data_IF_261681216905
#
_entry.id   IF_261681216905
#
_cell.length_a   1.000
_cell.length_b   1.000
_cell.length_c   1.000
_cell.angle_alpha   90.00
_cell.angle_beta   90.00
_cell.angle_gamma   90.00
#
_symmetry.space_group_name_H-M   'P 1'
#
loop_
_entity.id
_entity.type
_entity.pdbx_description
1 polymer ?
#
# COMPACT_ATOMS: atom_id res chain seq x y z
N UNK A 1 -18.17 -15.03 -7.40
CA UNK A 1 -18.22 -14.72 -9.14
C UNK A 1 -17.01 -15.09 -9.73
N UNK A 2 -16.87 -15.10 -10.71
CA UNK A 2 -15.34 -15.13 -11.62
C UNK A 2 -15.14 -14.22 -12.83
N UNK A 3 -14.58 -13.49 -13.30
CA UNK A 3 -14.19 -12.03 -13.93
C UNK A 3 -12.59 -12.22 -14.54
N UNK A 4 -13.21 -12.17 -15.97
CA UNK A 4 -12.32 -11.69 -16.90
C UNK A 4 -12.14 -10.52 -17.51
N UNK A 5 -10.80 -9.53 -17.15
CA UNK A 5 -10.77 -8.46 -17.56
C UNK A 5 -9.30 -7.81 -18.81
N UNK A 6 -9.78 -7.24 -20.02
CA UNK A 6 -8.82 -6.74 -20.69
C UNK A 6 -8.65 -5.38 -20.40
N UNK A 7 -7.93 -4.80 -20.73
CA UNK A 7 -7.66 -3.06 -20.17
C UNK A 7 -6.19 -2.92 -20.95
N UNK A 8 -6.40 -1.30 -21.70
CA UNK A 8 -5.39 -0.87 -22.69
C UNK A 8 -5.51 0.26 -21.74
N UNK A 9 -4.53 1.13 -22.37
CA UNK A 9 -4.19 3.01 -22.39
C UNK A 9 -2.94 3.21 -22.68
N UNK A 10 -3.38 4.34 -23.24
CA UNK A 10 -2.26 5.17 -23.97
C UNK A 10 -2.79 6.35 -23.43
N UNK A 11 -1.32 7.25 -23.57
CA UNK A 11 -1.71 9.10 -23.38
C UNK A 11 -0.23 9.61 -22.85
N UNK A 12 -0.12 10.86 -22.98
CA UNK A 12 0.15 11.65 -22.43
C UNK A 12 0.42 12.36 -21.29
N UNK A 13 -1.01 12.51 -20.49
CA UNK A 13 -0.85 12.63 -19.36
C UNK A 13 -0.59 11.51 -18.19
N UNK A 14 0.70 11.63 -17.89
CA UNK A 14 1.52 10.41 -16.72
C UNK A 14 2.28 11.24 -16.04
N UNK A 15 2.75 10.39 -14.74
CA UNK A 15 3.83 10.88 -13.76
C UNK A 15 5.11 10.02 -14.21
N UNK A 16 6.13 10.92 -14.15
CA UNK A 16 7.04 10.14 -15.10
C UNK A 16 7.55 8.71 -14.86
N UNK A 17 7.00 8.17 -14.12
CA UNK A 17 7.66 6.52 -13.84
C UNK A 17 6.62 5.83 -14.38
N UNK A 18 4.89 6.40 -14.53
CA UNK A 18 4.27 5.70 -15.55
C UNK A 18 4.62 5.15 -16.99
N UNK A 19 4.55 4.47 -17.77
CA UNK A 19 4.70 4.18 -18.62
C UNK A 19 3.60 5.14 -19.75
N UNK A 20 4.32 5.51 -21.09
CA UNK A 20 3.32 5.96 -22.21
C UNK A 20 2.01 4.98 -22.39
N UNK A 21 1.97 3.65 -22.39
CA UNK A 21 0.97 2.65 -22.68
C UNK A 21 1.03 1.64 -22.33
N UNK A 22 0.18 0.82 -22.71
CA UNK A 22 -0.25 -0.51 -21.69
C UNK A 22 -0.62 -0.97 -21.86
N UNK A 23 -0.99 -2.60 -21.13
CA UNK A 23 -2.29 -3.43 -21.35
C UNK A 23 -1.90 -4.43 -20.23
N UNK A 24 -3.49 -4.34 -19.73
CA UNK A 24 -3.54 -5.63 -18.50
C UNK A 24 -3.92 -6.66 -18.49
N UNK A 25 -4.19 -7.70 -18.24
CA UNK A 25 -5.05 -8.48 -18.74
C UNK A 25 -5.18 -8.86 -16.55
N UNK A 26 -6.62 -8.90 -16.43
CA UNK A 26 -6.90 -9.72 -15.16
C UNK A 26 -8.01 -10.79 -15.06
N UNK A 27 -7.53 -11.17 -14.36
CA UNK A 27 -8.36 -12.57 -13.99
C UNK A 27 -8.73 -12.56 -12.43
N UNK A 28 -10.17 -12.42 -11.95
CA UNK A 28 -10.37 -12.14 -10.53
C UNK A 28 -11.66 -13.37 -10.12
N UNK A 29 -11.72 -13.57 -9.15
CA UNK A 29 -12.53 -14.91 -8.35
C UNK A 29 -12.60 -14.53 -7.01
N UNK A 30 -14.07 -14.54 -6.74
CA UNK A 30 -14.36 -14.73 -5.31
C UNK A 30 -15.25 -15.50 -4.75
N UNK A 31 -15.47 -15.95 -3.66
CA UNK A 31 -16.66 -16.28 -3.16
C UNK A 31 -16.68 -16.63 -1.60
N UNK A 32 -17.86 -16.89 -1.30
CA UNK A 32 -17.61 -17.15 0.23
C UNK A 32 -19.20 -17.87 1.02
N UNK A 33 -19.48 -18.22 1.95
CA UNK A 33 -20.55 -18.48 2.33
C UNK A 33 -20.50 -18.67 4.13
N UNK A 34 -21.47 -19.46 4.28
CA UNK A 34 -21.58 -20.16 5.70
C UNK A 34 -20.77 -21.62 5.68
N UNK A 35 -19.66 -21.89 6.52
CA UNK A 35 -19.43 -23.51 6.74
C UNK A 35 -19.89 -23.40 7.73
N UNK A 36 -21.01 -24.17 8.44
CA UNK A 36 -21.81 -24.56 9.63
C UNK A 36 -22.28 -23.01 10.38
N UNK A 37 -21.62 -22.32 11.21
CA UNK A 37 -22.07 -21.30 12.02
C UNK A 37 -20.89 -20.48 11.56
N UNK A 38 -19.85 -20.74 11.14
CA UNK A 38 -18.58 -19.83 10.85
C UNK A 38 -19.10 -19.03 9.04
N UNK A 39 -18.43 -17.79 9.05
CA UNK A 39 -18.54 -17.26 7.61
C UNK A 39 -16.75 -17.40 7.25
N UNK A 40 -17.15 -17.63 5.97
CA UNK A 40 -15.79 -17.92 5.19
C UNK A 40 -15.76 -16.96 4.07
N UNK A 41 -14.87 -16.14 3.67
CA UNK A 41 -14.58 -15.44 2.49
C UNK A 41 -13.57 -15.64 1.68
N UNK A 42 -13.45 -15.31 0.32
CA UNK A 42 -11.97 -15.62 -0.12
C UNK A 42 -12.00 -14.79 -1.55
N UNK A 43 -11.01 -14.46 -1.99
CA UNK A 43 -11.05 -13.84 -3.27
C UNK A 43 -9.27 -14.33 -3.70
N UNK A 44 -9.30 -14.48 -5.59
CA UNK A 44 -7.92 -14.89 -6.02
C UNK A 44 -8.43 -13.52 -6.87
N UNK A 45 -6.92 -12.76 -7.30
CA UNK A 45 -6.88 -12.13 -8.68
C UNK A 45 -5.36 -12.45 -9.05
N UNK A 46 -5.29 -13.04 -10.42
CA UNK A 46 -4.36 -12.88 -11.28
C UNK A 46 -3.90 -11.48 -12.32
N UNK A 47 -2.88 -10.99 -12.36
CA UNK A 47 -3.19 -9.78 -13.34
C UNK A 47 -1.74 -9.71 -13.95
N UNK A 48 -1.72 -9.49 -15.23
CA UNK A 48 -0.17 -9.64 -16.11
C UNK A 48 -0.46 -7.95 -16.50
N UNK A 49 0.33 -7.43 -16.67
CA UNK A 49 0.36 -6.26 -17.45
C UNK A 49 1.74 -5.90 -18.12
N UNK A 50 1.55 -5.18 -19.39
CA UNK A 50 2.69 -5.26 -19.97
C UNK A 50 2.87 -3.40 -20.15
N UNK A 51 3.90 -2.31 -19.56
CA UNK A 51 3.90 -1.31 -19.39
C UNK A 51 5.03 -0.96 -20.54
N UNK A 52 4.85 0.27 -21.39
CA UNK A 52 5.89 0.54 -22.18
C UNK A 52 6.26 2.18 -21.92
N UNK A 53 7.68 2.39 -22.52
CA UNK A 53 7.82 3.67 -22.13
C UNK A 53 7.97 4.48 -20.81
N UNK A 54 8.13 3.39 -20.19
CA UNK A 54 8.52 3.93 -18.39
C UNK A 54 9.98 4.12 -17.98
N UNK A 55 10.37 5.32 -17.34
CA UNK A 55 11.51 6.35 -17.13
C UNK A 55 11.67 6.27 -15.51
N UNK A 56 12.87 6.35 -15.54
CA UNK A 56 13.41 6.49 -13.76
C UNK A 56 12.78 5.44 -12.49
N UNK A 57 12.33 4.42 -13.30
CA UNK A 57 11.78 2.80 -12.50
C UNK A 57 12.70 1.81 -12.75
N UNK A 58 13.21 1.37 -11.65
CA UNK A 58 13.62 0.19 -11.10
C UNK A 58 12.91 -0.97 -10.27
N UNK A 59 12.11 -0.49 -9.92
CA UNK A 59 11.07 -1.14 -8.84
C UNK A 59 9.67 -1.84 -9.47
N UNK A 60 9.05 -2.31 -9.28
CA UNK A 60 7.55 -2.68 -9.23
C UNK A 60 6.52 -2.43 -8.17
N UNK A 61 7.32 -1.81 -7.03
CA UNK A 61 6.52 -1.27 -6.23
C UNK A 61 5.80 0.20 -6.56
N UNK A 62 4.90 0.69 -5.65
CA UNK A 62 4.55 2.40 -5.92
C UNK A 62 6.07 3.23 -5.50
N UNK A 63 6.19 3.83 -6.21
CA UNK A 63 7.41 4.90 -5.57
C UNK A 63 7.03 5.74 -4.95
N UNK A 64 6.04 6.40 -5.33
CA UNK A 64 5.07 7.40 -4.69
C UNK A 64 4.92 7.07 -3.14
N UNK A 65 4.56 5.33 -2.93
CA UNK A 65 4.63 4.92 -1.54
C UNK A 65 5.06 6.10 0.05
N UNK A 66 5.83 7.20 -0.42
CA UNK A 66 6.87 7.92 0.70
C UNK A 66 7.93 7.19 1.31
N UNK A 67 9.12 6.34 0.63
CA UNK A 67 10.26 5.66 0.31
C UNK A 67 10.87 6.67 -0.47
N UNK A 68 12.05 7.95 0.27
CA UNK A 68 12.61 8.08 -0.51
C UNK A 68 13.92 7.74 -1.28
N UNK A 69 14.14 6.44 -0.63
CA UNK A 69 15.33 6.14 -0.90
C UNK A 69 15.59 4.83 -2.04
N UNK A 70 15.55 5.24 -3.13
CA UNK A 70 15.51 4.18 -3.91
C UNK A 70 16.57 4.07 -5.33
N UNK A 71 16.35 3.36 -6.16
CA UNK A 71 17.17 3.48 -7.42
C UNK A 71 16.39 4.05 -8.76
N UNK A 72 16.83 4.96 -9.46
CA UNK A 72 16.80 5.02 -10.98
C UNK A 72 17.68 5.19 -11.95
N UNK A 73 17.44 5.01 -12.87
CA UNK A 73 18.24 5.41 -14.50
C UNK A 73 17.04 6.31 -15.49
N UNK A 74 18.03 6.57 -15.98
CA UNK A 74 17.16 7.85 -17.15
C UNK A 74 16.75 6.30 -18.38
N UNK A 75 17.12 5.43 -18.70
CA UNK A 75 16.88 4.69 -19.83
C UNK A 75 14.95 4.11 -20.11
N UNK A 76 14.50 4.63 -20.80
CA UNK A 76 13.17 4.53 -21.39
C UNK A 76 13.24 3.06 -21.83
N UNK A 77 12.32 2.45 -21.08
CA UNK A 77 12.42 1.03 -21.28
C UNK A 77 10.51 0.34 -21.20
N UNK A 78 10.22 -1.19 -21.74
CA UNK A 78 9.24 -1.82 -21.29
C UNK A 78 9.57 -2.69 -19.90
N UNK A 79 8.20 -2.79 -19.63
CA UNK A 79 8.12 -3.65 -18.28
C UNK A 79 7.37 -4.68 -18.55
N UNK A 80 7.46 -5.77 -18.07
CA UNK A 80 6.26 -7.31 -18.26
C UNK A 80 6.65 -7.23 -16.41
N UNK A 81 5.08 -7.31 -16.29
CA UNK A 81 4.80 -7.57 -14.47
C UNK A 81 3.62 -8.46 -14.26
N UNK A 82 3.97 -9.42 -13.14
CA UNK A 82 2.79 -10.44 -13.35
C UNK A 82 2.49 -10.05 -11.75
N UNK A 83 0.96 -10.59 -11.45
CA UNK A 83 0.97 -9.89 -9.99
C UNK A 83 -0.27 -11.22 -9.72
N UNK A 84 -0.01 -11.99 -8.11
CA UNK A 84 -1.11 -12.47 -7.85
C UNK A 84 -1.27 -12.25 -6.38
N UNK A 85 -2.76 -12.01 -6.04
CA UNK A 85 -3.26 -11.50 -5.00
C UNK A 85 -4.01 -12.78 -3.98
N UNK A 86 -4.15 -12.68 -2.91
CA UNK A 86 -5.11 -13.34 -2.16
C UNK A 86 -5.45 -12.68 -1.29
N UNK A 87 -6.69 -12.83 -0.74
CA UNK A 87 -7.07 -12.55 0.20
C UNK A 87 -8.17 -13.46 1.27
N UNK A 88 -8.19 -13.16 1.98
CA UNK A 88 -9.61 -14.15 3.09
C UNK A 88 -9.88 -13.71 3.97
N UNK A 89 -10.93 -13.57 4.45
CA UNK A 89 -11.78 -13.06 5.91
C UNK A 89 -12.87 -14.64 6.10
N UNK A 90 -12.24 -14.41 7.67
CA UNK A 90 -13.12 -15.59 8.33
C UNK A 90 -13.60 -15.33 9.52
N UNK A 91 -14.86 -15.34 9.90
CA UNK A 91 -15.53 -14.75 11.32
C UNK A 91 -16.00 -16.03 11.64
N UNK A 92 -16.43 -15.98 13.13
CA UNK A 92 -17.02 -16.58 14.16
C UNK A 92 -18.38 -16.32 14.18
N UNK A 93 -19.32 -17.44 14.51
CA UNK A 93 -20.67 -17.25 15.19
C UNK A 93 -20.42 -16.47 16.51
N UNK A 94 -21.61 -15.83 16.78
CA UNK A 94 -21.51 -14.78 17.73
C UNK A 94 -21.67 -15.90 19.28
N UNK A 95 -20.44 -16.12 20.16
CA UNK A 95 -20.45 -16.73 21.43
C UNK A 95 -21.00 -15.44 22.58
N UNK A 96 -21.79 -16.69 23.47
CA UNK A 96 -22.70 -16.10 24.75
C UNK A 96 -23.35 -14.81 24.19
N UNK A 97 -24.00 -14.69 22.70
CA UNK A 97 -24.47 -13.88 22.30
C UNK A 97 -24.44 -12.27 21.99
N UNK A 98 -22.86 -11.92 22.70
CA UNK A 98 -21.96 -10.65 22.60
C UNK A 98 -20.66 -10.76 21.97
N UNK A 99 -20.07 -11.69 21.72
CA UNK A 99 -18.65 -11.85 21.46
C UNK A 99 -18.35 -12.68 19.71
N UNK A 100 -17.59 -11.78 19.07
CA UNK A 100 -17.68 -12.30 17.80
C UNK A 100 -15.82 -12.33 17.59
N UNK A 101 -15.22 -13.37 16.67
CA UNK A 101 -13.83 -13.33 16.12
C UNK A 101 -13.69 -12.91 15.01
N UNK A 102 -13.08 -12.15 14.69
CA UNK A 102 -12.41 -12.03 12.96
C UNK A 102 -11.37 -12.40 12.50
N UNK A 103 -10.86 -12.39 11.19
CA UNK A 103 -9.76 -12.88 10.94
C UNK A 103 -9.41 -12.57 9.59
N UNK A 104 -8.65 -11.20 8.99
CA UNK A 104 -8.38 -10.43 7.66
C UNK A 104 -6.89 -10.76 7.25
N UNK A 105 -7.02 -11.61 6.22
CA UNK A 105 -5.69 -11.84 5.53
C UNK A 105 -5.49 -11.45 4.14
N UNK A 106 -4.38 -11.20 3.98
CA UNK A 106 -4.15 -10.49 2.22
C UNK A 106 -2.57 -11.22 2.31
N UNK A 107 -2.54 -11.65 1.21
CA UNK A 107 -1.15 -12.39 0.52
C UNK A 107 -1.11 -11.55 -0.90
N UNK A 108 0.51 -10.65 -1.36
CA UNK A 108 0.34 -10.48 -2.61
C UNK A 108 1.82 -11.33 -3.07
N UNK A 109 2.33 -11.39 -4.16
CA UNK A 109 3.63 -11.48 -4.85
C UNK A 109 2.99 -11.41 -6.27
N UNK A 110 4.65 -10.79 -6.55
CA UNK A 110 4.79 -10.11 -7.48
C UNK A 110 6.13 -10.08 -8.31
N UNK A 111 5.93 -10.23 -9.56
CA UNK A 111 7.63 -10.12 -10.69
C UNK A 111 7.16 -9.47 -11.68
N UNK A 112 8.45 -8.41 -11.38
CA UNK A 112 8.16 -7.58 -12.71
C UNK A 112 10.18 -7.56 -13.40
N UNK A 113 9.84 -7.57 -14.53
CA UNK A 113 11.65 -7.46 -15.57
C UNK A 113 11.13 -6.31 -16.41
N UNK A 114 12.47 -5.16 -16.20
CA UNK A 114 12.29 -4.18 -17.29
C UNK A 114 13.44 -4.92 -18.93
N UNK A 115 13.16 -4.11 -19.51
CA UNK A 115 13.51 -4.95 -21.40
C UNK A 115 14.67 -4.08 -21.11
N UNK A 116 15.19 -3.07 -21.04
CA UNK A 116 16.37 -2.40 -21.16
C UNK A 116 17.21 -2.15 -20.09
N UNK A 117 18.61 -2.03 -20.69
CA UNK A 117 19.78 -2.21 -19.53
C UNK A 117 19.81 -0.54 -18.85
N UNK A 118 20.05 -0.20 -17.52
CA UNK A 118 20.38 -1.54 -16.67
C UNK A 118 18.99 -2.37 -16.67
N UNK A 119 18.69 -3.41 -17.12
CA UNK A 119 17.50 -4.65 -16.58
C UNK A 119 17.66 -4.85 -15.41
N UNK A 120 16.04 -4.71 -15.05
CA UNK A 120 15.71 -5.25 -13.61
C UNK A 120 15.10 -6.63 -13.52
N UNK A 121 15.67 -7.21 -12.34
CA UNK A 121 14.32 -8.02 -11.93
C UNK A 121 14.11 -7.74 -10.73
N UNK A 122 12.58 -7.58 -10.51
CA UNK A 122 11.98 -7.19 -9.00
C UNK A 122 11.40 -8.75 -8.55
N UNK A 123 11.35 -9.01 -7.42
CA UNK A 123 10.35 -9.78 -6.50
C UNK A 123 9.91 -9.47 -5.54
N UNK A 124 8.58 -8.56 -5.47
CA UNK A 124 7.66 -8.46 -4.32
C UNK A 124 7.02 -9.11 -3.64
N UNK A 125 7.01 -9.21 -2.56
CA UNK A 125 6.22 -9.99 -1.56
C UNK A 125 5.19 -9.20 -0.60
N UNK A 126 3.93 -9.01 -0.09
CA UNK A 126 3.58 -8.74 1.02
C UNK A 126 2.80 -9.36 1.75
N UNK A 127 2.42 -9.76 3.18
CA UNK A 127 1.37 -10.47 3.63
C UNK A 127 0.92 -9.30 5.30
N UNK A 128 -0.09 -8.93 5.06
CA UNK A 128 -1.50 -8.54 6.11
C UNK A 128 -2.00 -9.32 6.72
N UNK A 129 -1.86 -9.99 8.46
CA UNK A 129 -2.92 -10.31 8.61
C UNK A 129 -3.60 -9.46 10.18
N UNK A 130 -5.03 -9.30 10.38
CA UNK A 130 -5.82 -8.42 11.26
C UNK A 130 -6.87 -9.35 11.43
N UNK A 131 -6.32 -10.11 12.91
CA UNK A 131 -7.15 -10.49 13.51
C UNK A 131 -8.17 -9.37 14.15
N UNK A 132 -9.55 -10.10 15.06
CA UNK A 132 -10.09 -8.43 15.30
C UNK A 132 -11.34 -9.49 16.39
N UNK A 133 -11.96 -8.42 17.30
CA UNK A 133 -13.14 -8.76 18.22
C UNK A 133 -14.17 -7.87 18.08
N UNK A 134 -15.51 -8.39 18.49
CA UNK A 134 -16.29 -7.17 17.83
C UNK A 134 -17.14 -7.83 19.22
N UNK A 135 -17.36 -6.92 20.57
CA UNK A 135 -18.48 -7.40 21.38
C UNK A 135 -19.47 -6.11 21.16
N UNK A 136 -20.82 -6.91 21.11
CA UNK A 136 -22.21 -6.41 21.18
C UNK A 136 -22.81 -6.01 22.30
N UNK A 137 -23.27 -5.10 22.17
CA UNK A 137 -23.72 -4.36 23.69
C UNK A 137 -25.21 -4.23 23.41
N UNK A 138 -26.10 -5.33 23.85
CA UNK A 138 -27.71 -5.00 23.63
C UNK A 138 -27.90 -5.14 22.24
N UNK A 139 -29.08 -4.38 21.62
CA UNK A 139 -29.55 -5.12 19.82
C UNK A 139 -28.46 -3.56 19.10
N UNK A 140 -28.18 -2.83 19.50
CA UNK A 140 -28.20 -1.70 18.89
C UNK A 140 -26.80 -1.64 18.79
N UNK A 141 -25.73 -1.55 19.50
CA UNK A 141 -24.77 -1.58 19.71
C UNK A 141 -23.28 -2.52 19.49
N UNK A 142 -22.44 -2.06 18.20
CA UNK A 142 -21.23 -3.21 18.05
C UNK A 142 -19.97 -2.18 18.66
N UNK A 143 -19.03 -2.67 19.20
CA UNK A 143 -17.77 -2.23 19.56
C UNK A 143 -16.70 -3.32 18.80
N UNK A 144 -15.95 -2.66 17.96
CA UNK A 144 -14.81 -3.60 17.81
C UNK A 144 -13.00 -3.25 17.78
N UNK A 145 -12.32 -4.23 17.96
CA UNK A 145 -11.47 -4.11 18.34
C UNK A 145 -10.06 -4.72 17.10
N UNK A 146 -9.62 -4.34 15.99
CA UNK A 146 -8.25 -5.12 15.76
C UNK A 146 -6.94 -4.37 15.76
N UNK A 147 -6.02 -5.69 15.51
CA UNK A 147 -4.85 -5.74 15.19
C UNK A 147 -4.37 -5.97 14.24
N UNK A 148 -3.15 -5.18 13.69
CA UNK A 148 -2.63 -5.63 11.96
C UNK A 148 -1.33 -5.87 12.30
N UNK A 149 -0.87 -6.63 12.01
CA UNK A 149 0.98 -7.34 11.07
C UNK A 149 1.07 -6.71 9.67
N UNK A 150 1.72 -6.22 8.98
CA UNK A 150 2.10 -6.18 7.77
C UNK A 150 3.49 -6.56 7.63
N UNK A 151 4.08 -7.48 6.86
CA UNK A 151 5.43 -7.51 6.25
C UNK A 151 5.20 -7.69 4.49
N UNK A 152 6.29 -6.85 4.29
CA UNK A 152 6.35 -6.41 2.95
C UNK A 152 8.03 -6.32 2.79
N UNK A 153 8.29 -6.67 1.07
CA UNK A 153 9.66 -7.34 0.77
C UNK A 153 9.70 -6.85 -0.81
N UNK A 154 10.69 -6.27 -1.11
CA UNK A 154 10.80 -6.10 -2.40
C UNK A 154 12.89 -6.47 -2.55
N UNK A 155 13.21 -7.81 -3.29
CA UNK A 155 14.18 -7.67 -3.81
C UNK A 155 14.28 -7.27 -5.43
N UNK A 156 15.70 -6.45 -5.69
CA UNK A 156 15.62 -6.11 -7.24
C UNK A 156 17.30 -6.80 -7.19
N UNK A 157 17.27 -7.14 -8.27
CA UNK A 157 18.55 -7.08 -8.96
C UNK A 157 18.57 -6.72 -10.67
N UNK A 158 19.28 -5.99 -10.61
CA UNK A 158 20.05 -4.23 -11.72
C UNK A 158 20.84 -4.92 -12.60
N UNK A 159 21.09 -5.24 -13.70
CA UNK A 159 22.11 -5.82 -14.46
C UNK A 159 22.66 -5.51 -16.02
N UNK A 160 23.82 -5.71 -16.52
CA UNK A 160 23.59 -4.88 -17.66
C UNK A 160 23.63 -5.64 -18.48
N UNK A 161 23.61 -6.03 -19.87
CA UNK A 161 23.32 -7.26 -20.20
C UNK A 161 25.15 -6.93 -21.03
N UNK A 162 25.12 -6.20 -21.95
CA UNK A 162 26.68 -5.72 -21.73
C UNK A 162 27.53 -5.25 -20.58
N UNK A 163 28.37 -6.40 -20.27
CA UNK A 163 29.29 -6.03 -19.37
C UNK A 163 30.32 -5.06 -19.37
N UNK A 164 30.91 -4.92 -20.45
CA UNK A 164 31.81 -3.76 -21.11
C UNK A 164 31.22 -2.62 -21.41
N UNK A 165 30.06 -2.56 -20.64
CA UNK A 165 29.47 -0.58 -20.76
C UNK A 165 29.33 -0.64 -19.36
N UNK A 166 29.17 -0.04 -19.12
CA UNK A 166 29.17 0.68 -17.43
C UNK A 166 27.61 1.21 -18.03
N UNK A 167 26.20 1.16 -16.89
CA UNK A 167 25.26 2.33 -16.81
C UNK A 167 24.99 2.92 -15.69
N UNK A 168 24.59 4.06 -15.80
CA UNK A 168 24.65 5.20 -15.00
C UNK A 168 23.09 4.90 -14.62
N UNK A 169 23.04 5.19 -12.95
CA UNK A 169 21.93 5.33 -12.54
C UNK A 169 21.81 6.17 -11.15
N UNK A 170 20.94 6.43 -10.40
CA UNK A 170 20.48 7.38 -9.22
C UNK A 170 20.15 6.66 -8.46
N UNK A 171 20.79 7.01 -6.95
CA UNK A 171 20.62 6.54 -5.87
C UNK A 171 19.70 8.02 -5.13
N UNK A 172 18.69 8.03 -4.88
CA UNK A 172 17.99 8.88 -4.12
C UNK A 172 17.98 9.00 -3.02
N UNK A 173 17.68 10.19 -2.36
CA UNK A 173 17.35 10.51 -1.04
C UNK A 173 16.42 11.30 -0.64
N UNK A 174 15.86 11.73 -1.39
CA UNK A 174 14.48 12.40 -1.20
C UNK A 174 14.66 13.91 -1.21
N UNK A 175 13.63 14.44 -1.74
CA UNK A 175 13.55 15.95 -2.07
C UNK A 175 14.49 16.51 -3.38
N UNK A 176 14.43 15.32 -4.05
CA UNK A 176 15.52 15.73 -5.33
C UNK A 176 16.77 15.59 -5.15
N UNK A 177 17.13 15.29 -4.31
CA UNK A 177 18.62 14.70 -3.86
C UNK A 177 18.78 13.19 -4.33
N UNK A 178 20.08 13.26 -5.30
CA UNK A 178 20.15 11.85 -5.51
C UNK A 178 21.74 12.09 -5.86
N UNK A 179 22.68 10.78 -5.64
CA UNK A 179 23.63 10.66 -5.81
C UNK A 179 24.27 9.81 -7.32
N UNK A 180 24.72 10.42 -8.36
CA UNK A 180 24.67 9.54 -9.77
C UNK A 180 26.55 8.31 -9.35
N UNK A 181 26.10 7.32 -9.73
CA UNK A 181 26.62 5.88 -9.86
C UNK A 181 26.60 5.27 -11.18
N UNK A 182 27.70 4.53 -11.49
CA UNK A 182 27.77 3.55 -12.65
C UNK A 182 27.80 2.05 -11.96
N UNK A 183 27.69 1.48 -12.92
CA UNK A 183 27.97 -0.33 -12.59
C UNK A 183 27.48 -1.02 -13.84
N UNK A 184 27.89 -1.57 -13.61
CA UNK A 184 27.49 -3.46 -14.68
C UNK A 184 26.15 -4.23 -13.75
N UNK A 185 26.14 -3.88 -12.30
CA UNK A 185 25.53 -5.02 -11.41
C UNK A 185 24.84 -4.33 -10.18
N UNK A 186 23.57 -4.58 -9.68
CA UNK A 186 23.62 -3.85 -8.63
C UNK A 186 22.07 -4.80 -8.00
N UNK A 187 22.17 -4.79 -6.48
CA UNK A 187 21.49 -5.13 -6.08
C UNK A 187 21.02 -4.34 -4.76
N UNK A 188 19.20 -4.47 -4.57
CA UNK A 188 18.90 -3.65 -4.16
C UNK A 188 17.66 -4.12 -3.02
N UNK A 189 17.29 -4.49 -1.66
CA UNK A 189 16.26 -5.02 -1.07
C UNK A 189 15.88 -3.76 -0.44
N UNK A 190 14.53 -3.53 -0.36
CA UNK A 190 13.20 -3.07 0.61
C UNK A 190 12.81 -4.28 1.43
N UNK A 191 12.45 -3.85 2.54
CA UNK A 191 12.49 -4.76 4.01
C UNK A 191 11.28 -3.96 4.93
N UNK A 192 10.62 -4.17 5.38
CA UNK A 192 9.51 -3.65 5.91
C UNK A 192 8.97 -4.06 6.52
N UNK A 193 8.12 -4.04 7.81
CA UNK A 193 7.68 -4.09 8.81
C UNK A 193 6.25 -3.11 9.45
N UNK A 194 5.16 -3.27 9.57
CA UNK A 194 4.17 -2.78 9.68
C UNK A 194 3.73 -3.57 11.12
N UNK A 195 3.29 -2.57 12.31
CA UNK A 195 1.85 -2.91 13.43
C UNK A 195 0.77 -1.69 13.53
N UNK A 196 -0.03 -2.41 13.81
CA UNK A 196 -1.33 -0.80 13.63
C UNK A 196 -2.21 -2.09 14.46
N UNK A 197 -3.47 -1.27 14.88
CA UNK A 197 -4.66 -1.25 15.47
C UNK A 197 -5.82 -0.24 15.29
N UNK A 198 -6.82 -0.86 15.49
CA UNK A 198 -8.19 0.20 15.32
C UNK A 198 -9.03 -0.17 15.89
N UNK A 199 -10.06 0.57 16.57
CA UNK A 199 -10.99 1.15 17.20
C UNK A 199 -12.44 0.85 16.55
N UNK A 200 -13.47 0.68 16.56
CA UNK A 200 -14.55 0.22 15.62
C UNK A 200 -16.04 0.45 16.92
N UNK A 201 -16.53 2.01 16.22
CA UNK A 201 -18.08 1.67 17.02
C UNK A 201 -19.11 1.59 15.64
N UNK A 202 -19.69 0.80 16.03
CA UNK A 202 -21.49 0.99 15.13
C UNK A 202 -22.52 0.79 16.16
N UNK A 203 -23.33 1.95 15.17
CA UNK A 203 -24.70 1.70 15.95
C UNK A 203 -25.92 1.76 15.19
N UNK A 204 -26.65 0.55 15.17
CA UNK A 204 -27.62 -0.09 14.05
C UNK A 204 -28.75 0.03 14.74
N UNK A 205 -29.63 0.94 14.69
CA UNK A 205 -31.22 1.57 15.13
C UNK A 205 -31.81 2.52 14.12
N UNK A 206 -32.74 3.30 14.17
CA UNK A 206 -32.92 4.31 13.28
C UNK A 206 -32.26 4.67 12.84
N UNK A 207 -30.70 5.24 12.77
CA UNK A 207 -29.95 5.53 12.35
C UNK A 207 -28.57 4.29 12.39
N UNK A 208 -27.95 4.44 11.23
CA UNK A 208 -26.61 3.28 11.13
C UNK A 208 -25.74 4.31 11.23
N UNK A 209 -24.37 4.35 12.35
CA UNK A 209 -23.75 5.12 12.15
C UNK A 209 -22.16 4.41 12.63
N UNK A 210 -21.25 4.52 12.08
CA UNK A 210 -19.99 3.44 11.94
C UNK A 210 -19.05 4.52 12.21
N UNK A 211 -18.33 3.89 13.27
CA UNK A 211 -17.03 5.29 13.48
C UNK A 211 -15.80 4.09 13.64
N UNK A 212 -14.75 4.30 12.69
CA UNK A 212 -13.29 3.85 12.78
C UNK A 212 -12.26 4.67 13.16
N UNK A 213 -11.40 4.18 14.01
CA UNK A 213 -10.02 5.10 14.57
C UNK A 213 -9.18 3.70 14.62
N UNK A 214 -7.90 4.61 13.88
CA UNK A 214 -6.93 3.58 13.66
C UNK A 214 -5.43 3.96 13.27
N UNK A 215 -4.61 3.62 13.73
CA UNK A 215 -3.61 3.73 14.16
C UNK A 215 -2.42 2.37 13.51
N UNK A 216 -1.25 2.91 12.99
CA UNK A 216 -0.28 2.46 12.04
C UNK A 216 1.15 2.87 12.13
N UNK A 217 1.99 1.78 12.16
CA UNK A 217 3.45 2.42 12.33
C UNK A 217 4.38 1.10 11.36
N UNK A 218 4.62 1.38 10.34
CA UNK A 218 5.87 0.94 9.33
C UNK A 218 7.43 1.02 9.78
N UNK A 219 8.09 0.25 9.56
CA UNK A 219 9.79 0.71 9.69
C UNK A 219 9.95 -0.10 8.38
N UNK A 220 10.59 0.36 7.30
CA UNK A 220 10.86 0.13 5.57
C UNK A 220 12.78 0.51 5.99
N UNK A 221 13.57 -0.39 5.47
CA UNK A 221 14.72 -0.36 5.07
C UNK A 221 14.48 -0.34 3.69
N UNK A 222 16.31 0.43 3.25
CA UNK A 222 16.53 -0.08 1.84
C UNK A 222 18.21 -0.22 2.06
N UNK A 223 18.64 -1.79 1.83
CA UNK A 223 19.85 -1.94 1.99
C UNK A 223 20.22 -2.50 0.43
N UNK A 224 21.32 -2.41 -0.06
CA UNK A 224 21.95 -2.28 -0.87
C UNK A 224 23.14 -4.00 -0.70
N UNK A 225 23.75 -4.67 -1.49
CA UNK A 225 24.19 -5.51 -1.18
C UNK A 225 23.71 -6.88 0.15
N UNK A 226 23.54 -8.07 -0.51
CA UNK A 226 22.66 -8.96 0.37
C UNK A 226 23.91 -9.40 1.24
N UNK A 227 25.18 -9.50 0.71
CA UNK A 227 26.33 -10.46 1.48
C UNK A 227 27.04 -9.17 2.29
N UNK A 228 27.20 -8.14 2.09
CA UNK A 228 27.14 -7.05 3.07
C UNK A 228 26.69 -5.56 3.01
N UNK A 229 25.94 -5.94 3.98
CA UNK A 229 24.10 -4.94 3.89
C UNK A 229 25.14 -3.12 4.27
N UNK A 230 24.77 -2.73 3.12
CA UNK A 230 24.62 -1.06 3.42
C UNK A 230 23.66 -0.56 3.58
N UNK A 231 23.45 0.24 4.49
CA UNK A 231 21.65 1.23 4.54
C UNK A 231 22.04 2.02 3.63
N UNK A 232 20.57 2.26 2.25
CA UNK A 232 20.77 3.49 2.07
C UNK A 232 19.91 4.67 2.93
N UNK A 233 18.78 3.64 3.54
CA UNK A 233 18.11 4.76 4.23
C UNK A 233 17.02 3.80 5.03
N UNK A 234 16.39 4.16 5.85
CA UNK A 234 15.36 3.92 6.92
C UNK A 234 14.34 4.41 6.65
N UNK A 235 13.10 4.29 6.69
CA UNK A 235 11.87 5.01 6.82
C UNK A 235 10.88 4.88 8.22
N UNK A 236 10.85 5.71 8.71
CA UNK A 236 9.71 5.20 9.47
C UNK A 236 8.36 6.10 9.51
N UNK A 237 7.11 5.28 9.14
CA UNK A 237 5.93 5.87 8.28
C UNK A 237 5.04 5.95 9.63
N UNK A 238 4.13 6.75 9.96
CA UNK A 238 3.33 6.46 10.96
C UNK A 238 1.54 7.33 10.64
N UNK A 239 1.00 6.58 10.41
CA UNK A 239 -0.34 7.05 10.41
C UNK A 239 -1.00 6.82 11.20
N UNK A 240 -1.98 7.92 11.75
CA UNK A 240 -3.22 8.06 11.82
C UNK A 240 -4.22 8.12 10.63
N UNK A 241 -5.96 7.56 11.36
CA UNK A 241 -6.89 7.11 10.38
C UNK A 241 -8.00 7.39 11.01
N UNK A 242 -8.88 8.24 10.57
CA UNK A 242 -10.15 8.42 11.38
C UNK A 242 -11.49 7.52 10.03
N UNK A 243 -12.58 7.49 10.34
CA UNK A 243 -13.68 7.44 9.11
C UNK A 243 -14.88 7.37 10.05
N UNK A 244 -15.77 8.31 9.81
CA UNK A 244 -17.11 8.66 10.25
C UNK A 244 -18.26 7.92 8.74
N UNK A 245 -19.25 7.18 9.02
CA UNK A 245 -20.08 7.05 8.15
C UNK A 245 -21.83 6.79 8.97
N UNK A 246 -22.75 7.93 8.35
CA UNK A 246 -23.92 7.68 8.78
C UNK A 246 -24.53 8.09 7.68
N UNK A 247 -25.69 6.84 7.87
CA UNK A 247 -27.17 6.94 7.00
C UNK A 247 -28.21 6.99 7.96
N UNK A 248 -28.88 7.87 7.66
CA UNK A 248 -29.84 8.70 8.38
C UNK A 248 -31.22 8.63 7.55
N UNK A 249 -31.94 7.55 7.87
CA UNK A 249 -33.59 7.74 6.77
C UNK A 249 -34.50 9.04 7.75
N UNK A 250 -34.68 9.45 6.46
CA UNK A 250 -36.02 10.76 6.73
C UNK A 250 -37.70 9.72 7.07
N UNK A 251 -38.75 10.44 7.04
CA UNK A 251 -39.93 10.50 7.05
C UNK A 251 -40.39 10.02 5.60
N UNK A 252 -39.93 10.26 4.55
CA UNK A 252 -40.22 10.34 3.36
C UNK A 252 -39.52 9.02 3.24
N UNK A 253 -38.83 8.10 3.45
CA UNK A 253 -38.15 6.91 3.10
C UNK A 253 -36.68 7.02 2.76
N UNK A 254 -36.69 8.56 2.31
CA UNK A 254 -35.23 8.74 1.86
C UNK A 254 -34.34 8.72 2.66
N UNK A 255 -32.76 9.06 2.35
CA UNK A 255 -31.47 8.52 2.88
C UNK A 255 -30.87 9.99 2.74
N UNK A 256 -30.39 10.16 3.71
CA UNK A 256 -28.98 11.18 3.83
C UNK A 256 -27.75 9.69 4.46
N UNK A 257 -26.79 10.48 3.85
CA UNK A 257 -25.03 9.28 3.70
C UNK A 257 -24.25 10.71 3.99
N UNK A 258 -24.13 10.27 5.17
CA UNK A 258 -22.63 11.47 5.35
C UNK A 258 -21.39 10.33 5.79
N UNK A 259 -20.37 11.07 5.11
CA UNK A 259 -18.96 9.94 4.96
C UNK A 259 -18.03 11.27 5.52
N UNK A 260 -17.20 11.27 6.29
CA UNK A 260 -15.78 11.81 6.67
C UNK A 260 -14.85 10.87 6.75
N UNK A 261 -13.81 11.16 6.07
CA UNK A 261 -12.77 10.56 6.43
C UNK A 261 -11.24 11.42 6.75
N UNK A 262 -10.49 11.30 7.94
CA UNK A 262 -9.40 11.93 8.14
C UNK A 262 -8.31 11.18 8.49
N UNK A 263 -6.99 11.56 7.84
CA UNK A 263 -6.26 10.63 7.66
C UNK A 263 -5.01 12.18 7.72
N UNK A 264 -3.67 11.31 8.67
CA UNK A 264 -2.62 12.68 9.36
C UNK A 264 -1.47 11.30 9.31
N UNK A 265 -0.53 11.55 7.83
CA UNK A 265 0.80 10.71 8.11
C UNK A 265 2.07 11.14 7.85
N UNK A 266 2.68 10.87 8.63
CA UNK A 266 3.98 11.34 9.15
C UNK A 266 5.01 10.42 8.68
N UNK A 267 6.13 10.87 7.73
CA UNK A 267 6.63 9.60 7.81
C UNK A 267 8.51 10.91 7.58
N UNK A 268 9.70 9.66 8.62
CA UNK A 268 11.25 10.45 8.77
C UNK A 268 11.79 8.99 7.76
N UNK A 269 12.47 10.09 6.89
CA UNK A 269 13.34 9.17 6.36
C UNK A 269 15.34 9.58 6.92
N UNK A 270 15.79 8.26 7.33
CA UNK A 270 16.58 8.23 8.25
C UNK A 270 18.12 7.90 7.51
N UNK A 271 19.04 8.71 7.37
CA UNK A 271 20.39 8.46 7.05
C UNK A 271 21.36 8.17 7.48
N UNK A 272 21.98 7.30 6.89
CA UNK A 272 23.19 6.32 7.62
C UNK A 272 25.10 6.95 7.52
N UNK A 273 25.65 7.64 8.73
CA UNK A 273 27.07 7.18 7.76
C UNK A 273 27.71 6.37 8.51
N UNK A 274 27.71 5.63 7.66
CA UNK A 274 28.93 4.19 7.55
C UNK A 274 30.10 3.95 6.75
N UNK A 275 31.06 3.45 7.44
CA UNK A 275 32.46 3.14 6.94
C UNK A 275 32.51 1.57 7.43
N UNK A 276 33.44 0.90 5.69
CA UNK A 276 33.83 -0.26 5.47
C UNK A 276 34.48 -0.25 6.90
N UNK A 277 34.24 -1.68 7.78
CA UNK A 277 35.53 -2.25 8.63
C UNK A 277 35.68 -3.88 8.30
N UNK A 278 37.02 -3.62 8.36
CA UNK A 278 37.82 -5.20 8.01
C UNK A 278 37.95 -5.99 9.81
N UNK A 279 37.52 -6.69 10.11
CA UNK A 279 38.08 -7.54 11.32
C UNK A 279 38.39 -8.92 10.63
N UNK A 280 39.73 -9.47 10.29
CA UNK A 280 40.39 -10.47 9.78
C UNK A 280 40.30 -10.92 8.53
N UNK A 281 39.90 -11.80 7.97
CA UNK A 281 39.25 -11.70 6.30
C UNK A 281 38.00 -11.59 6.34
N UNK A 282 36.90 -11.54 7.46
CA UNK A 282 35.47 -10.84 7.20
C UNK A 282 35.32 -9.39 7.29
N UNK A 283 34.76 -8.08 6.48
CA UNK A 283 34.26 -7.21 6.90
C UNK A 283 32.90 -6.86 6.16
N UNK A 284 32.48 -5.57 7.32
CA UNK A 284 31.35 -5.43 7.45
C UNK A 284 31.12 -3.63 6.96
N UNK A 285 29.66 -2.99 6.85
CA UNK A 285 29.48 -1.45 7.09
C UNK A 285 29.24 -1.45 8.35
N UNK A 286 30.17 -1.30 8.93
CA UNK A 286 29.78 -0.50 10.57
C UNK A 286 29.18 0.71 10.80
N UNK A 287 27.91 1.05 11.82
CA UNK A 287 27.02 2.34 11.32
C UNK A 287 27.69 2.80 12.98
N UNK A 288 28.16 4.35 12.53
CA UNK A 288 28.80 4.87 13.20
C UNK A 288 27.85 6.13 13.83
N UNK A 289 26.71 6.95 12.75
CA UNK A 289 25.63 7.72 13.17
C UNK A 289 24.29 7.14 12.47
N UNK A 290 23.66 7.52 12.73
CA UNK A 290 22.22 8.08 12.46
C UNK A 290 21.51 9.26 12.51
N UNK A 291 20.51 10.03 11.60
CA UNK A 291 19.95 10.94 11.63
C UNK A 291 18.65 11.07 11.00
N UNK A 292 17.64 11.45 11.12
CA UNK A 292 16.56 11.96 10.56
C UNK A 292 16.77 13.31 9.37
N UNK A 293 16.88 12.72 8.35
CA UNK A 293 17.19 13.82 7.41
C UNK A 293 16.07 14.63 6.36
N UNK A 294 15.12 13.30 6.35
CA UNK A 294 14.25 14.24 5.15
C UNK A 294 12.53 13.64 6.48
N UNK A 295 11.65 14.75 6.52
CA UNK A 295 10.09 14.55 7.54
C UNK A 295 9.09 14.76 5.71
N UNK A 296 8.44 13.70 5.67
CA UNK A 296 7.11 14.32 5.16
C UNK A 296 6.16 14.12 5.98
N UNK A 297 5.11 15.57 5.77
CA UNK A 297 3.57 15.40 6.85
C UNK A 297 2.74 15.73 5.68
N UNK A 298 1.99 14.59 5.77
CA UNK A 298 0.53 14.82 4.69
C UNK A 298 -1.11 14.88 5.74
N UNK A 299 -1.61 15.73 5.85
CA UNK A 299 -3.18 15.79 6.37
C UNK A 299 -4.16 16.01 4.95
N UNK A 300 -5.05 14.55 5.03
CA UNK A 300 -6.09 14.60 4.23
C UNK A 300 -7.85 14.75 5.10
N UNK A 301 -8.79 15.58 4.68
CA UNK A 301 -9.97 15.56 5.18
C UNK A 301 -10.59 15.14 4.15
N UNK A 302 -11.69 14.94 3.80
CA UNK A 302 -12.64 14.76 3.32
C UNK A 302 -14.18 15.05 3.96
N UNK A 303 -14.93 15.14 3.33
CA UNK A 303 -16.61 15.29 3.55
C UNK A 303 -17.53 15.20 2.93
N UNK A 304 -18.32 14.11 2.35
CA UNK A 304 -18.73 13.55 1.67
C UNK A 304 -20.43 13.83 2.50
N UNK A 305 -21.36 14.12 1.48
CA UNK A 305 -22.60 13.96 1.86
C UNK A 305 -23.12 14.10 0.44
N UNK A 306 -24.32 12.80 1.06
CA UNK A 306 -25.60 12.40 -0.40
C UNK A 306 -26.96 12.56 -0.20
N UNK A 307 -27.37 12.72 -0.62
CA UNK A 307 -28.97 12.63 -0.51
C UNK A 307 -29.97 11.73 -1.26
N UNK A 308 -30.14 10.23 -1.13
CA UNK A 308 -30.58 9.85 -1.87
C UNK A 308 -32.24 9.72 -1.71
N UNK A 309 -32.94 9.67 -2.91
CA UNK A 309 -34.73 9.78 -3.04
C UNK A 309 -35.52 8.57 -3.63
N UNK A 310 -35.64 7.84 -2.52
CA UNK A 310 -36.03 6.56 -2.98
C UNK A 310 -37.76 7.08 -3.81
N UNK A 311 -37.58 6.47 -4.98
CA UNK A 311 -39.06 6.54 -5.53
C UNK A 311 -39.23 5.28 -6.52
N UNK A 312 -39.67 4.32 -5.08
CA UNK A 312 -40.21 2.53 -5.15
C UNK A 312 -39.06 2.01 -5.95
N UNK A 313 -39.44 1.22 -6.84
CA UNK A 313 -38.48 -0.02 -7.52
C UNK A 313 -37.63 0.16 -8.77
N UNK A 314 -37.79 1.26 -9.31
CA UNK A 314 -37.64 1.82 -10.73
C UNK A 314 -36.73 2.42 -11.20
N UNK A 315 -36.48 3.41 -9.72
CA UNK A 315 -34.96 4.31 -9.89
C UNK A 315 -35.31 5.49 -8.60
N UNK A 316 -33.90 5.58 -8.47
CA UNK A 316 -33.14 6.65 -7.30
C UNK A 316 -33.03 8.05 -7.65
N UNK A 317 -33.20 8.65 -7.35
CA UNK A 317 -32.06 10.10 -7.15
C UNK A 317 -30.91 10.56 -6.18
N UNK A 318 -29.86 10.65 -6.73
CA UNK A 318 -28.94 11.24 -5.75
C UNK A 318 -28.59 12.04 -6.18
N UNK A 319 -28.22 13.03 -5.13
CA UNK A 319 -27.74 14.36 -5.10
C UNK A 319 -26.65 14.14 -3.77
N UNK A 320 -25.11 14.93 -4.49
CA UNK A 320 -24.45 14.78 -2.94
C UNK A 320 -23.52 15.63 -3.56
N UNK A 321 -22.75 16.40 -2.78
CA UNK A 321 -21.78 17.23 -2.63
C UNK A 321 -20.74 16.91 -1.85
N UNK A 322 -19.41 17.23 -1.51
CA UNK A 322 -18.25 16.72 -1.24
C UNK A 322 -17.06 18.24 -1.11
N UNK A 323 -16.25 17.87 -0.40
CA UNK A 323 -15.81 18.83 0.04
C UNK A 323 -14.06 17.85 0.66
N UNK A 324 -12.79 18.21 -0.08
CA UNK A 324 -11.67 17.57 0.34
C UNK A 324 -10.41 18.82 0.56
N UNK A 325 -10.08 18.57 1.97
CA UNK A 325 -8.74 19.38 1.99
C UNK A 325 -7.38 18.61 2.44
N UNK A 326 -6.72 19.12 1.32
CA UNK A 326 -5.31 18.39 1.61
C UNK A 326 -4.31 18.94 2.13
N UNK A 327 -3.24 18.94 2.60
CA UNK A 327 -2.07 19.50 3.32
C UNK A 327 -0.83 18.86 3.27
N UNK A 328 0.50 19.16 2.88
CA UNK A 328 1.97 18.51 2.59
C UNK A 328 2.69 19.15 2.80
N UNK A 329 3.64 18.66 3.87
CA UNK A 329 4.83 19.81 4.39
C UNK A 329 6.00 18.75 3.95
N UNK A 330 7.08 19.03 3.73
CA UNK A 330 8.41 18.32 3.50
C UNK A 330 9.86 19.09 4.15
N UNK A 331 10.44 18.58 4.77
CA UNK A 331 11.42 19.63 5.37
C UNK A 331 12.75 18.38 5.13
N UNK A 332 14.05 18.84 4.71
CA UNK A 332 15.34 18.19 4.56
C UNK A 332 16.80 18.95 5.58
#
# INVERSE_FOLDING_TARGET
>A
SADLEYRFYDGNFRRPQQGESGNNVVFDTEGGGKVKDFFAWGSFNYSRDKVKEANFNSSIIDPYRGMPYYTADTNVSNWNNQHYRLKMRVATPQFWNFLSFGLDGYYQNSVGAKQRDMRTKSVFYTIIVRPGVVLSAGKNHRFGLDFEYASVREDLEMKAVNSYVEQTYYLLSGLGMATETSGIQRFLTYNGNQVGGGLQYNYAGRMNILLDLGYSKKVEDAITTPTSPRYLGTTKDGLWSGKLMAYIPDAKKNTHFVEMNWQERKIDGIEYLQKWETDGEEGEYKVYYKSIRSTYKTQTMSLDYRYVINRGMEYSWKLGAGVKYWKQEERY
#
